data_IF_709762015473
#
_entry.id   IF_709762015473
#
_cell.length_a   1.000
_cell.length_b   1.000
_cell.length_c   1.000
_cell.angle_alpha   90.00
_cell.angle_beta   90.00
_cell.angle_gamma   90.00
#
_symmetry.space_group_name_H-M   'P 1'
#
loop_
_entity.id
_entity.type
_entity.pdbx_description
1 polymer ?
#
# COMPACT_ATOMS: atom_id res chain seq x y z
N UNK A 1 -25.36 10.52 -10.67
CA UNK A 1 -25.16 10.25 -11.03
C UNK A 1 -24.80 10.50 -10.97
N UNK A 2 -24.75 10.30 -11.03
CA UNK A 2 -25.15 9.53 -10.72
C UNK A 2 -25.14 9.02 -11.33
N UNK A 3 -25.27 8.75 -11.12
CA UNK A 3 -25.35 8.31 -11.11
C UNK A 3 -24.82 7.77 -10.56
N UNK A 4 -24.42 7.58 -11.28
CA UNK A 4 -24.17 6.90 -11.00
C UNK A 4 -23.31 6.61 -11.28
N UNK A 5 -23.04 6.62 -10.72
CA UNK A 5 -21.91 6.75 -10.80
C UNK A 5 -21.43 6.41 -9.83
N UNK A 6 -22.46 6.13 -9.87
CA UNK A 6 -21.64 5.69 -9.21
C UNK A 6 -20.57 4.35 -8.94
N UNK A 7 -20.89 3.92 -9.60
CA UNK A 7 -19.29 3.71 -9.80
C UNK A 7 -18.07 3.77 -9.12
N UNK A 8 -18.18 4.24 -8.44
CA UNK A 8 -17.63 4.26 -7.37
C UNK A 8 -16.44 5.11 -7.77
N UNK A 9 -16.16 6.13 -8.40
CA UNK A 9 -14.69 6.69 -8.04
C UNK A 9 -14.63 6.89 -6.70
N UNK A 10 -13.26 6.31 -5.58
CA UNK A 10 -13.04 6.37 -4.54
C UNK A 10 -12.77 8.01 -4.45
N UNK A 11 -12.90 8.00 -3.11
CA UNK A 11 -13.01 9.53 -2.84
C UNK A 11 -11.78 9.73 -2.35
N UNK A 12 -10.26 9.06 -2.39
CA UNK A 12 -8.92 9.34 -2.36
C UNK A 12 -8.72 8.22 -3.15
N UNK A 13 -7.39 8.38 -4.09
CA UNK A 13 -6.98 7.66 -4.86
C UNK A 13 -5.22 8.68 -5.13
N UNK A 14 -4.36 7.29 -4.77
CA UNK A 14 -2.89 7.73 -5.21
C UNK A 14 -2.37 7.00 -5.40
N UNK A 15 -0.98 7.70 -6.04
CA UNK A 15 -0.11 6.83 -6.26
C UNK A 15 1.49 7.53 -6.33
N UNK A 16 2.38 6.18 -5.85
CA UNK A 16 3.46 6.34 -5.84
C UNK A 16 4.06 5.23 -5.81
N UNK A 17 5.94 5.87 -6.48
CA UNK A 17 7.10 4.78 -7.01
C UNK A 17 7.83 5.13 -5.54
N UNK A 18 8.55 4.00 -4.80
CA UNK A 18 9.41 4.09 -4.07
C UNK A 18 10.96 3.29 -4.82
N UNK A 19 11.98 3.74 -4.62
CA UNK A 19 13.07 3.26 -5.49
C UNK A 19 13.29 2.31 -4.53
N UNK A 20 14.06 1.02 -5.22
CA UNK A 20 14.46 0.13 -4.52
C UNK A 20 16.28 0.37 -4.37
N UNK A 21 17.27 0.61 -3.62
CA UNK A 21 18.29 0.80 -3.57
C UNK A 21 19.60 -0.45 -3.20
N UNK A 22 19.52 -1.62 -3.53
CA UNK A 22 19.79 -2.47 -3.14
C UNK A 22 20.11 -3.12 -4.89
N UNK A 23 21.59 -3.79 -4.99
CA UNK A 23 22.01 -3.92 -5.79
C UNK A 23 20.77 -5.40 -6.31
N UNK A 24 20.66 -5.80 -5.01
CA UNK A 24 19.14 -7.60 -5.98
C UNK A 24 18.29 -6.79 -5.34
N UNK A 25 17.35 -5.79 -6.11
CA UNK A 25 16.78 -5.43 -6.02
C UNK A 25 15.43 -6.35 -6.07
N UNK A 26 15.06 -7.90 -6.71
CA UNK A 26 14.45 -8.18 -6.67
C UNK A 26 14.01 -9.49 -5.40
N UNK A 27 15.30 -9.19 -4.61
CA UNK A 27 15.40 -9.92 -3.22
C UNK A 27 14.98 -9.04 -2.10
N UNK A 28 15.35 -7.73 -2.59
CA UNK A 28 14.63 -6.75 -1.45
C UNK A 28 13.71 -6.63 -1.41
N UNK A 29 12.77 -6.46 -2.24
CA UNK A 29 11.46 -6.27 -3.04
C UNK A 29 10.74 -7.05 -2.36
N UNK A 30 11.12 -8.30 -2.51
CA UNK A 30 10.43 -9.67 -2.04
C UNK A 30 10.06 -9.81 -0.19
N UNK A 31 11.52 -9.02 0.14
CA UNK A 31 11.17 -9.12 1.57
C UNK A 31 10.58 -8.11 1.98
N UNK A 32 10.33 -6.75 1.56
CA UNK A 32 9.50 -6.13 2.10
C UNK A 32 7.75 -6.56 1.80
N UNK A 33 7.52 -7.14 0.78
CA UNK A 33 6.32 -7.88 0.58
C UNK A 33 6.30 -8.94 1.61
N UNK A 34 7.03 -9.73 1.59
CA UNK A 34 7.00 -11.15 3.13
C UNK A 34 6.40 -9.78 4.35
N UNK A 35 7.12 -8.73 4.50
CA UNK A 35 7.39 -8.11 5.71
C UNK A 35 6.01 -8.03 6.08
N UNK A 36 5.08 -7.54 4.90
CA UNK A 36 3.57 -6.99 4.79
C UNK A 36 2.96 -8.07 5.10
N UNK A 37 3.29 -9.55 4.73
CA UNK A 37 2.40 -10.68 4.28
C UNK A 37 2.58 -10.88 6.16
N UNK A 38 3.84 -10.52 6.53
CA UNK A 38 4.12 -11.44 7.96
C UNK A 38 3.09 -10.25 8.58
N UNK A 39 2.90 -8.98 8.57
CA UNK A 39 2.15 -8.06 9.37
C UNK A 39 0.22 -8.37 9.20
N UNK A 40 -0.01 -9.11 8.06
CA UNK A 40 -1.16 -9.56 8.04
C UNK A 40 -1.10 -10.40 8.97
N UNK A 41 -0.46 -11.97 9.53
CA UNK A 41 -0.65 -13.28 9.96
C UNK A 41 -0.78 -12.44 11.87
N UNK A 42 -0.21 -11.32 11.74
CA UNK A 42 0.38 -10.38 13.19
C UNK A 42 -1.04 -9.90 13.70
N UNK A 43 -1.36 -9.05 12.76
CA UNK A 43 -2.73 -8.08 12.90
C UNK A 43 -3.81 -8.26 11.84
N UNK A 44 -4.92 -8.80 12.46
CA UNK A 44 -6.16 -9.13 11.84
C UNK A 44 -6.86 -7.88 11.19
N UNK A 45 -6.67 -6.55 11.54
CA UNK A 45 -7.02 -5.15 10.81
C UNK A 45 -5.93 -5.28 9.24
N UNK A 46 -5.28 -6.03 9.26
CA UNK A 46 -4.53 -6.13 7.62
C UNK A 46 -5.16 -7.27 7.33
N UNK A 47 -6.35 -6.62 6.26
CA UNK A 47 -7.03 -7.59 5.21
C UNK A 47 -6.06 -7.92 4.02
N UNK A 48 -5.72 -8.90 4.31
CA UNK A 48 -4.84 -10.07 2.59
C UNK A 48 -6.18 -10.39 1.97
N UNK A 49 -5.62 -9.89 0.13
CA UNK A 49 -6.66 -10.09 -0.31
C UNK A 49 -6.14 -11.47 -0.63
N UNK A 50 -7.02 -12.07 -1.37
CA UNK A 50 -6.87 -13.86 -1.77
C UNK A 50 -6.13 -14.05 -3.24
N UNK A 51 -6.09 -12.81 -3.77
CA UNK A 51 -5.17 -12.68 -4.78
C UNK A 51 -4.34 -11.92 -5.17
N UNK A 52 -3.18 -12.20 -5.00
CA UNK A 52 -1.63 -11.37 -4.22
C UNK A 52 -0.38 -11.44 -5.95
N UNK A 53 -1.28 -12.12 -7.26
CA UNK A 53 -0.07 -12.73 -8.00
C UNK A 53 1.11 -11.83 -8.21
N UNK A 54 0.48 -10.08 -8.10
CA UNK A 54 1.56 -8.98 -8.73
C UNK A 54 2.50 -8.74 -7.29
N UNK A 55 1.82 -8.55 -6.47
CA UNK A 55 2.20 -7.71 -5.31
C UNK A 55 1.30 -8.29 -3.72
N UNK A 56 1.16 -7.44 -3.14
CA UNK A 56 0.69 -7.68 -1.59
C UNK A 56 -0.87 -6.55 -2.25
N UNK A 57 -1.73 -7.10 -2.06
CA UNK A 57 -3.14 -5.89 -2.08
C UNK A 57 -3.98 -6.22 -0.39
N UNK A 58 -3.74 -5.52 0.52
CA UNK A 58 -4.54 -5.04 1.64
C UNK A 58 -5.43 -4.27 1.72
N UNK A 59 -6.66 -4.50 2.40
CA UNK A 59 -7.67 -3.45 2.64
C UNK A 59 -7.93 -3.52 4.21
N UNK A 60 -8.75 -2.56 4.17
CA UNK A 60 -9.10 -2.05 5.98
C UNK A 60 -10.31 -1.27 6.05
N UNK A 61 -11.32 -1.76 7.05
CA UNK A 61 -12.32 -1.14 7.57
C UNK A 61 -11.86 -0.32 8.41
N UNK A 62 -12.19 1.08 7.71
CA UNK A 62 -11.89 2.26 8.38
C UNK A 62 -13.18 3.12 8.94
N UNK A 63 -13.12 3.94 9.92
CA UNK A 63 -14.35 4.64 10.42
C UNK A 63 -15.95 3.95 10.27
N UNK A 64 -15.81 2.57 10.83
CA UNK A 64 -16.82 1.51 10.98
C UNK A 64 -17.49 0.59 9.94
N UNK A 65 -16.70 1.50 8.71
CA UNK A 65 -17.05 0.71 7.35
C UNK A 65 -16.41 -0.44 6.81
N UNK A 66 -16.55 -1.00 5.99
CA UNK A 66 -15.87 -2.81 5.74
C UNK A 66 -14.98 -2.79 4.31
N UNK A 67 -13.70 -2.78 4.68
CA UNK A 67 -13.12 -3.02 3.16
C UNK A 67 -13.28 -1.60 2.57
N UNK A 68 -13.27 -0.04 2.96
CA UNK A 68 -13.59 0.69 2.53
C UNK A 68 -12.24 2.04 2.02
N UNK A 69 -11.06 1.16 2.23
CA UNK A 69 -9.52 1.24 2.08
C UNK A 69 -9.03 0.09 1.57
N UNK A 70 -8.09 0.24 0.52
CA UNK A 70 -7.49 -0.66 0.04
C UNK A 70 -5.64 0.37 -0.24
N UNK A 71 -4.25 -0.58 -0.01
CA UNK A 71 -3.66 -0.23 -0.92
C UNK A 71 -2.86 -1.56 -1.48
N UNK A 72 -2.24 -1.83 -2.92
CA UNK A 72 -1.64 -2.65 -3.18
C UNK A 72 -0.42 -1.98 -4.00
N UNK A 73 0.76 -2.79 -3.09
CA UNK A 73 2.26 -2.82 -3.83
C UNK A 73 2.60 -3.71 -3.96
N UNK A 74 3.60 -3.58 -5.51
CA UNK A 74 3.82 -4.18 -6.32
C UNK A 74 4.86 -4.38 -6.69
N UNK A 75 6.06 -5.65 -7.10
CA UNK A 75 6.87 -5.45 -7.51
C UNK A 75 7.40 -5.93 -9.04
N UNK A 76 8.26 -4.39 -9.60
CA UNK A 76 8.21 -4.49 -10.85
C UNK A 76 9.07 -5.36 -11.47
N UNK A 77 9.22 -6.26 -12.28
CA UNK A 77 10.13 -7.31 -12.26
C UNK A 77 11.02 -6.85 -13.42
N UNK A 78 11.58 -5.56 -14.22
CA UNK A 78 12.32 -4.97 -15.08
C UNK A 78 13.27 -4.13 -14.06
N UNK A 79 12.41 -3.08 -13.20
CA UNK A 79 12.99 -2.22 -12.33
C UNK A 79 13.01 -2.33 -11.34
N UNK A 80 14.35 -1.65 -10.56
CA UNK A 80 14.48 -1.54 -9.09
C UNK A 80 13.37 -0.25 -8.26
N UNK A 81 12.26 -0.91 -8.66
CA UNK A 81 10.76 0.16 -8.01
C UNK A 81 9.60 -0.89 -7.86
N UNK A 82 9.22 -0.11 -6.73
CA UNK A 82 7.68 -0.34 -6.14
C UNK A 82 6.43 0.39 -6.29
N UNK A 83 5.67 0.16 -6.98
CA UNK A 83 4.77 0.91 -7.19
C UNK A 83 3.72 0.50 -6.25
N UNK A 84 3.01 1.74 -5.66
CA UNK A 84 2.25 1.46 -4.66
C UNK A 84 1.15 2.67 -5.00
N UNK A 85 0.04 1.65 -5.09
CA UNK A 85 -1.18 2.44 -5.12
C UNK A 85 -2.25 2.28 -3.88
N UNK A 86 -3.25 3.07 -3.71
CA UNK A 86 -4.04 3.21 -2.71
C UNK A 86 -5.59 4.28 -2.97
N UNK A 87 -6.25 3.44 -2.36
CA UNK A 87 -7.82 4.18 -2.34
C UNK A 87 -8.31 4.05 -1.11
N UNK A 88 -9.32 5.50 -1.17
CA UNK A 88 -10.15 5.06 0.34
C UNK A 88 -11.60 5.85 -0.19
N UNK A 89 -12.39 5.34 0.53
CA UNK A 89 -13.50 6.00 0.19
C UNK A 89 -14.20 6.59 1.72
N UNK A 90 -13.52 6.66 2.28
CA UNK A 90 -12.96 7.87 3.62
C UNK A 90 -11.86 8.61 3.61
N UNK A 91 -12.33 9.92 4.05
CA UNK A 91 -11.55 11.70 3.78
C UNK A 91 -10.76 10.53 5.07
N UNK A 92 -9.40 11.20 4.61
CA UNK A 92 -8.28 11.18 5.39
C UNK A 92 -7.55 9.49 5.36
N UNK A 93 -8.53 8.47 4.56
CA UNK A 93 -8.28 7.24 4.51
C UNK A 93 -6.65 6.68 4.04
N UNK A 94 -6.72 7.02 2.47
CA UNK A 94 -5.67 7.18 2.05
C UNK A 94 -4.08 7.41 3.29
N UNK A 95 -4.20 8.29 4.08
CA UNK A 95 -3.03 9.16 5.15
C UNK A 95 -2.99 7.95 6.11
N UNK A 96 -4.23 7.46 6.80
CA UNK A 96 -4.27 6.68 7.84
C UNK A 96 -3.55 5.14 7.52
N UNK A 97 -4.11 4.56 6.15
CA UNK A 97 -3.46 3.53 5.65
C UNK A 97 -1.84 3.77 5.67
N UNK A 98 -1.26 4.20 4.96
CA UNK A 98 0.03 4.88 4.16
C UNK A 98 0.62 4.98 5.26
N UNK A 99 0.66 6.07 6.25
CA UNK A 99 0.69 5.91 7.34
C UNK A 99 1.34 4.49 8.39
N UNK A 100 0.00 3.55 8.68
CA UNK A 100 0.45 2.27 9.24
C UNK A 100 1.89 1.23 7.94
N UNK A 101 1.30 1.72 6.92
CA UNK A 101 2.85 1.69 6.22
C UNK A 101 3.88 1.76 6.47
N UNK A 102 3.95 2.89 6.49
CA UNK A 102 5.32 3.84 6.75
C UNK A 102 6.12 3.14 8.00
N UNK A 103 4.68 3.07 8.97
CA UNK A 103 5.24 2.56 10.38
C UNK A 103 5.99 1.37 10.18
N UNK A 104 5.39 0.41 9.45
CA UNK A 104 6.01 -0.89 9.65
C UNK A 104 7.18 -1.04 8.23
N UNK A 105 7.67 0.05 7.42
CA UNK A 105 8.42 -0.58 6.66
C UNK A 105 9.61 1.03 6.93
N UNK A 106 9.39 1.87 7.78
CA UNK A 106 10.29 2.69 8.33
C UNK A 106 12.05 2.36 8.56
N UNK A 107 12.30 1.01 8.91
CA UNK A 107 13.49 0.88 9.01
C UNK A 107 14.00 -0.28 7.86
N UNK A 108 13.55 -0.51 6.78
CA UNK A 108 13.84 -0.78 5.72
C UNK A 108 14.91 0.07 4.92
N UNK A 109 16.32 -0.63 4.84
CA UNK A 109 17.18 0.69 4.42
C UNK A 109 16.78 0.32 3.18
N UNK A 110 16.65 -0.61 2.54
CA UNK A 110 16.59 -1.01 0.40
C UNK A 110 15.69 -0.28 -0.26
N UNK A 111 14.74 0.47 0.88
CA UNK A 111 13.42 0.97 -0.03
C UNK A 111 13.54 2.70 0.63
N UNK A 112 13.42 3.45 -0.37
CA UNK A 112 13.48 4.75 -0.57
C UNK A 112 12.33 5.28 -0.36
N UNK A 113 11.54 5.08 0.93
CA UNK A 113 10.65 5.75 1.32
C UNK A 113 9.83 7.11 1.58
N UNK A 114 11.14 8.16 1.41
CA UNK A 114 10.88 9.45 0.48
C UNK A 114 9.81 10.05 0.10
N UNK A 115 9.00 8.95 -1.24
CA UNK A 115 7.75 9.37 -1.70
C UNK A 115 6.54 8.96 -0.46
N UNK A 116 6.57 7.81 0.12
CA UNK A 116 5.77 7.51 0.60
C UNK A 116 5.59 8.73 2.26
N UNK A 117 6.98 9.33 2.64
CA UNK A 117 6.91 9.96 3.92
C UNK A 117 6.16 11.68 3.25
N UNK A 118 6.45 12.01 2.00
CA UNK A 118 6.33 13.33 1.43
C UNK A 118 4.39 13.08 1.60
N UNK A 119 3.92 11.76 1.34
CA UNK A 119 2.69 11.72 0.90
C UNK A 119 1.54 11.67 2.00
N UNK A 120 2.29 11.57 3.62
CA UNK A 120 1.33 11.17 4.56
C UNK A 120 1.79 12.45 5.18
N UNK A 121 2.76 12.90 5.40
CA UNK A 121 3.03 14.63 5.59
C UNK A 121 2.57 15.56 5.21
N UNK A 122 2.05 15.31 3.64
CA UNK A 122 1.85 16.62 3.05
C UNK A 122 0.08 16.56 3.04
#
# INVERSE_FOLDING_TARGET
GSLIDDLAEPLESVEVRMNIVDEDFRAAGQAVIETILSKTLDDPSWHLAPDNREGVRISFDLDGGVDNAWFLLRLSVHDPVMPLNAESDVKGGVNVMLGKLYELLKDTESLDLTPLKKLIEG
#
